data_IF_874156790671
#
_entry.id   IF_874156790671
#
_cell.length_a   1.000
_cell.length_b   1.000
_cell.length_c   1.000
_cell.angle_alpha   90.00
_cell.angle_beta   90.00
_cell.angle_gamma   90.00
#
_symmetry.space_group_name_H-M   'P 1'
#
loop_
_entity.id
_entity.type
_entity.pdbx_description
1 polymer ?
#
# COMPACT_ATOMS: atom_id res chain seq x y z
N UNK A 1 -6.76 20.15 -20.04
CA UNK A 1 -8.25 19.97 -19.20
C UNK A 1 -8.31 18.47 -18.52
N UNK A 2 -7.38 18.44 -17.22
CA UNK A 2 -7.29 17.05 -16.41
C UNK A 2 -8.54 16.34 -16.11
N UNK A 3 -8.48 15.21 -16.71
CA UNK A 3 -9.93 14.23 -17.31
C UNK A 3 -10.89 14.22 -15.98
N UNK A 4 -12.17 14.44 -16.00
CA UNK A 4 -13.46 14.63 -15.87
C UNK A 4 -13.58 13.43 -14.31
N UNK A 5 -14.05 14.02 -13.29
CA UNK A 5 -13.76 13.25 -12.31
C UNK A 5 -14.41 11.75 -12.21
N UNK A 6 -13.35 10.69 -12.31
CA UNK A 6 -13.96 9.28 -12.12
C UNK A 6 -15.07 9.31 -10.86
N UNK A 7 -15.75 7.76 -11.52
CA UNK A 7 -16.95 7.78 -9.92
C UNK A 7 -16.03 7.85 -8.27
N UNK A 8 -17.24 7.81 -7.52
CA UNK A 8 -16.47 7.51 -5.86
C UNK A 8 -15.60 6.90 -5.67
N UNK A 9 -15.63 5.45 -6.34
CA UNK A 9 -14.31 4.82 -6.38
C UNK A 9 -12.94 5.34 -6.89
N UNK A 10 -12.96 5.34 -8.05
CA UNK A 10 -11.75 6.12 -8.85
C UNK A 10 -10.98 7.35 -7.71
N UNK A 11 -12.35 8.54 -7.56
CA UNK A 11 -11.70 9.56 -6.27
C UNK A 11 -11.22 9.06 -5.12
N UNK A 12 -11.82 7.85 -4.26
CA UNK A 12 -10.86 7.34 -3.48
C UNK A 12 -9.80 7.15 -3.77
N UNK A 13 -9.81 5.72 -4.61
CA UNK A 13 -8.27 5.64 -5.02
C UNK A 13 -7.24 6.88 -5.57
N UNK A 14 -7.56 7.91 -5.95
CA UNK A 14 -6.82 8.57 -5.79
C UNK A 14 -6.39 9.25 -4.74
N UNK A 15 -7.17 9.61 -4.06
CA UNK A 15 -6.10 10.21 -2.05
C UNK A 15 -5.23 9.34 -1.44
N UNK A 16 -5.43 7.82 -2.44
CA UNK A 16 -4.02 7.23 -1.89
C UNK A 16 -3.04 6.62 -2.74
N UNK A 17 -3.04 7.67 -3.74
CA UNK A 17 -1.96 7.16 -4.49
C UNK A 17 -0.91 8.27 -4.34
N UNK A 18 0.31 7.30 -4.74
CA UNK A 18 1.73 7.69 -4.22
C UNK A 18 2.03 9.42 -4.55
N UNK A 19 2.47 10.48 -3.34
CA UNK A 19 2.67 11.63 -3.73
C UNK A 19 3.77 11.90 -3.86
N UNK A 20 4.05 12.79 -5.26
CA UNK A 20 5.73 12.66 -4.95
C UNK A 20 6.25 13.59 -4.35
N UNK A 21 7.78 13.09 -4.01
CA UNK A 21 8.33 13.97 -3.14
C UNK A 21 8.61 15.24 -3.47
N UNK A 22 8.54 16.81 -2.58
CA UNK A 22 8.90 18.14 -3.38
C UNK A 22 9.75 18.70 -3.84
N UNK A 23 10.76 17.72 -3.63
CA UNK A 23 12.49 18.03 -4.44
C UNK A 23 12.48 16.60 -4.64
N UNK A 24 13.79 16.75 -5.96
CA UNK A 24 14.22 15.83 -6.52
C UNK A 24 15.25 14.45 -5.42
N UNK A 25 15.10 14.02 -5.17
CA UNK A 25 15.79 12.78 -4.36
C UNK A 25 16.27 11.29 -4.95
N UNK A 26 17.51 11.24 -4.78
CA UNK A 26 18.65 10.02 -4.81
C UNK A 26 18.15 8.82 -3.96
N UNK A 27 17.55 7.86 -4.20
CA UNK A 27 17.17 7.00 -3.41
C UNK A 27 18.53 5.74 -3.47
N UNK A 28 19.13 5.02 -2.23
CA UNK A 28 20.12 4.56 -2.33
C UNK A 28 20.16 3.13 -1.94
N UNK A 29 19.05 2.99 -0.89
CA UNK A 29 18.79 1.93 -0.59
C UNK A 29 17.28 1.25 -0.42
N UNK A 30 16.94 0.24 -0.40
CA UNK A 30 15.64 -0.55 -0.77
C UNK A 30 15.11 -0.95 0.73
N UNK A 31 14.03 -0.79 1.47
CA UNK A 31 13.78 -1.66 2.43
C UNK A 31 12.35 -2.19 1.99
N UNK A 32 11.23 -2.52 3.00
CA UNK A 32 9.83 -3.71 2.52
C UNK A 32 9.22 -2.29 2.73
N UNK A 33 9.27 -1.47 3.46
CA UNK A 33 8.21 0.08 3.38
C UNK A 33 8.84 1.04 2.48
N UNK A 34 9.79 0.79 1.69
CA UNK A 34 10.49 2.29 1.04
C UNK A 34 11.68 2.12 -0.06
N UNK A 35 11.57 2.64 -1.31
CA UNK A 35 12.43 2.57 -1.93
C UNK A 35 11.86 1.53 -3.21
N UNK A 36 10.90 0.65 -3.17
CA UNK A 36 9.67 0.51 -4.19
C UNK A 36 9.01 1.73 -5.26
N UNK A 37 9.29 1.67 -6.45
CA UNK A 37 9.35 2.48 -7.47
C UNK A 37 7.76 1.75 -8.32
N UNK A 38 6.61 2.48 -8.67
CA UNK A 38 5.58 1.94 -9.61
C UNK A 38 5.91 2.06 -11.03
N UNK A 39 6.23 0.77 -11.68
CA UNK A 39 6.57 1.11 -13.26
C UNK A 39 5.84 1.75 -14.00
N UNK A 40 4.64 2.09 -14.19
CA UNK A 40 3.52 3.18 -14.43
C UNK A 40 4.58 4.73 -14.30
N UNK A 41 5.74 4.85 -13.78
CA UNK A 41 6.56 6.05 -14.17
C UNK A 41 7.58 5.87 -13.67
N UNK A 42 8.51 4.87 -14.52
CA UNK A 42 9.60 4.26 -13.90
C UNK A 42 10.72 4.17 -15.23
N UNK A 43 11.84 5.15 -15.58
CA UNK A 43 12.71 4.61 -16.44
C UNK A 43 13.92 4.30 -16.20
N UNK A 44 14.06 2.75 -16.58
CA UNK A 44 15.76 2.22 -16.13
C UNK A 44 16.40 1.85 -17.38
N UNK A 45 17.90 2.28 -17.01
CA UNK A 45 18.86 2.26 -18.14
C UNK A 45 19.07 0.62 -18.68
N UNK A 46 18.79 0.57 -20.07
CA UNK A 46 18.80 -0.96 -20.67
C UNK A 46 20.43 -1.85 -19.91
N UNK A 47 21.37 -1.10 -19.49
CA UNK A 47 21.87 -1.86 -19.11
C UNK A 47 22.08 -2.53 -17.59
N UNK A 48 21.26 -1.65 -16.83
CA UNK A 48 20.89 -1.59 -15.70
C UNK A 48 19.95 -2.95 -15.49
N UNK A 49 18.72 -2.70 -16.17
CA UNK A 49 17.72 -4.01 -16.49
C UNK A 49 18.16 -4.98 -16.96
N UNK A 50 19.16 -4.80 -17.59
CA UNK A 50 19.98 -6.89 -18.23
C UNK A 50 20.78 -6.92 -17.25
N UNK A 51 21.07 -5.84 -16.14
CA UNK A 51 22.63 -6.85 -15.16
C UNK A 51 21.61 -7.25 -14.49
N UNK A 52 20.46 -6.81 -13.87
CA UNK A 52 19.53 -7.37 -12.78
C UNK A 52 18.54 -8.72 -13.46
N UNK A 53 18.67 -9.04 -14.75
CA UNK A 53 17.56 -9.61 -15.47
C UNK A 53 16.24 -9.47 -15.65
N UNK A 54 16.36 -8.31 -15.65
CA UNK A 54 14.99 -7.90 -15.88
C UNK A 54 13.77 -8.22 -15.38
N UNK A 55 12.26 -8.08 -15.38
CA UNK A 55 11.38 -8.58 -14.70
C UNK A 55 11.21 -9.98 -13.85
N UNK A 56 10.72 -10.18 -13.18
CA UNK A 56 10.30 -11.54 -12.79
C UNK A 56 9.31 -12.27 -12.99
N UNK A 57 8.83 -12.91 -14.15
CA UNK A 57 7.77 -13.07 -15.18
C UNK A 57 6.92 -14.05 -13.69
N UNK A 58 7.36 -14.50 -13.13
CA UNK A 58 6.39 -15.55 -12.03
C UNK A 58 5.74 -14.56 -10.92
N UNK A 59 5.97 -13.52 -10.91
CA UNK A 59 5.75 -12.77 -10.20
C UNK A 59 3.83 -11.92 -10.96
N UNK A 60 3.01 -11.63 -10.30
CA UNK A 60 1.87 -10.86 -10.84
C UNK A 60 2.05 -10.07 -10.14
N UNK A 61 2.35 -9.22 -8.91
CA UNK A 61 1.92 -7.92 -8.53
C UNK A 61 3.34 -8.27 -7.18
N UNK A 62 3.81 -6.86 -7.66
CA UNK A 62 4.92 -6.13 -6.67
C UNK A 62 6.45 -6.90 -7.47
N UNK A 63 5.83 -6.96 -8.88
CA UNK A 63 7.68 -6.90 -9.19
C UNK A 63 8.25 -5.79 -9.76
N UNK A 64 7.58 -4.21 -9.74
CA UNK A 64 8.14 -3.24 -9.39
C UNK A 64 9.15 -3.39 -8.46
N UNK A 65 8.92 -3.57 -6.89
CA UNK A 65 9.25 -3.61 -5.54
C UNK A 65 10.34 -4.64 -5.76
N UNK A 66 10.58 -6.10 -6.57
CA UNK A 66 11.62 -6.94 -6.83
C UNK A 66 12.12 -6.29 -7.60
N UNK A 67 12.05 -5.32 -9.06
CA UNK A 67 12.78 -5.09 -9.42
C UNK A 67 13.82 -3.90 -9.11
N UNK A 68 13.15 -3.14 -8.44
CA UNK A 68 13.48 -1.99 -7.71
C UNK A 68 14.63 -2.95 -6.90
N UNK A 69 14.12 -3.71 -5.95
CA UNK A 69 15.26 -4.23 -4.92
C UNK A 69 16.33 -4.85 -5.33
N UNK A 70 16.29 -5.13 -6.27
CA UNK A 70 17.98 -6.35 -7.24
C UNK A 70 18.30 -5.01 -7.66
N UNK A 71 17.69 -3.85 -8.04
CA UNK A 71 18.34 -2.56 -8.82
C UNK A 71 19.40 -2.23 -7.36
N UNK A 72 19.09 -2.13 -6.58
CA UNK A 72 19.69 -1.30 -5.23
C UNK A 72 20.40 -2.64 -4.44
N UNK A 73 20.45 -3.49 -4.90
CA UNK A 73 21.31 -4.92 -4.35
C UNK A 73 22.56 -5.09 -5.63
N UNK A 74 22.28 -4.67 -7.09
CA UNK A 74 23.54 -4.62 -7.72
C UNK A 74 24.21 -3.27 -7.60
N UNK A 75 24.13 -2.19 -6.59
CA UNK A 75 24.64 -0.94 -6.57
C UNK A 75 24.26 0.20 -7.42
N UNK A 76 22.79 -0.11 -8.41
CA UNK A 76 22.29 1.61 -8.26
C UNK A 76 22.03 1.83 -7.81
N UNK A 77 21.36 3.29 -7.93
CA UNK A 77 20.36 4.32 -7.39
C UNK A 77 19.26 4.52 -8.01
N UNK A 78 18.12 4.99 -7.50
CA UNK A 78 16.98 5.63 -8.08
C UNK A 78 16.52 7.13 -8.09
N UNK A 79 16.60 8.02 -8.78
CA UNK A 79 16.73 9.45 -8.66
C UNK A 79 14.93 9.27 -8.92
N UNK A 80 14.45 10.45 -8.07
CA UNK A 80 12.84 10.24 -8.20
C UNK A 80 13.28 11.83 -8.45
N UNK A 81 12.64 12.17 -9.79
CA UNK A 81 12.45 13.88 -10.07
C UNK A 81 10.78 14.07 -10.48
N UNK A 82 10.62 15.11 -9.70
CA UNK A 82 9.09 15.85 -9.20
C UNK A 82 8.42 16.05 -10.70
N UNK A 83 9.68 16.61 -11.74
CA UNK A 83 8.86 17.00 -13.62
C UNK A 83 8.51 15.63 -13.98
N UNK A 84 8.86 14.16 -13.78
CA UNK A 84 8.54 12.94 -14.47
C UNK A 84 6.94 12.89 -13.66
N UNK A 85 5.88 13.43 -14.20
CA UNK A 85 4.48 13.48 -14.16
C UNK A 85 3.88 12.32 -15.25
N UNK A 86 2.97 11.45 -14.96
CA UNK A 86 1.90 10.64 -15.56
C UNK A 86 0.17 10.90 -14.84
N UNK A 87 -0.50 10.79 -15.34
CA UNK A 87 -1.50 10.71 -15.97
C UNK A 87 -2.14 9.34 -15.09
N UNK A 88 -2.66 8.82 -13.75
CA UNK A 88 -2.88 7.37 -13.59
C UNK A 88 -4.43 7.31 -13.95
N UNK A 89 -5.30 6.21 -14.55
CA UNK A 89 -6.80 6.15 -14.49
C UNK A 89 -6.80 5.41 -13.52
N UNK A 90 -7.66 5.83 -12.66
CA UNK A 90 -7.84 5.03 -11.52
C UNK A 90 -9.45 3.67 -11.89
N UNK A 91 -9.18 2.42 -11.40
CA UNK A 91 -10.25 2.03 -11.27
C UNK A 91 -11.23 2.41 -10.70
N UNK A 92 -12.74 2.36 -11.70
CA UNK A 92 -13.77 2.48 -11.00
C UNK A 92 -14.88 1.85 -10.40
N UNK A 93 -14.64 0.66 -10.41
CA UNK A 93 -15.32 -0.45 -9.84
C UNK A 93 -15.26 -1.04 -8.48
N UNK A 94 -15.86 -1.10 -7.10
CA UNK A 94 -15.72 -1.74 -5.72
C UNK A 94 -15.23 -3.06 -5.92
N UNK A 95 -15.53 -4.36 -6.63
CA UNK A 95 -14.98 -5.04 -7.74
C UNK A 95 -13.44 -5.04 -8.13
N UNK A 96 -13.37 -4.04 -8.72
CA UNK A 96 -11.58 -3.97 -9.11
C UNK A 96 -10.62 -3.41 -8.49
N UNK A 97 -11.41 -2.49 -7.68
CA UNK A 97 -10.55 -2.11 -6.11
C UNK A 97 -10.15 -3.14 -5.30
N UNK A 98 -11.45 -4.19 -4.57
CA UNK A 98 -10.86 -5.44 -4.33
C UNK A 98 -9.93 -6.10 -4.73
N UNK A 99 -10.41 -6.64 -5.99
CA UNK A 99 -8.90 -7.73 -6.90
C UNK A 99 -7.42 -7.08 -6.65
N UNK A 100 -7.59 -5.81 -6.86
CA UNK A 100 -6.12 -5.14 -7.02
C UNK A 100 -5.79 -5.30 -5.57
N UNK A 101 -6.43 -5.03 -4.27
CA UNK A 101 -5.80 -4.75 -2.79
C UNK A 101 -5.45 -6.36 -2.29
N UNK A 102 -6.45 -7.27 -3.20
CA UNK A 102 -5.88 -8.61 -3.06
C UNK A 102 -4.90 -9.11 -3.17
N UNK A 103 -4.57 -9.15 -4.83
CA UNK A 103 -3.32 -9.16 -5.94
C UNK A 103 -1.89 -8.36 -5.00
N UNK A 104 -2.57 -7.20 -4.27
CA UNK A 104 -0.92 -6.10 -3.75
C UNK A 104 -0.73 -7.04 -2.68
N UNK A 105 -1.84 -7.32 -1.51
CA UNK A 105 -1.20 -8.05 -0.26
C UNK A 105 -0.43 -9.64 -1.07
N UNK A 106 -1.10 -10.34 -1.97
CA UNK A 106 -0.45 -11.36 -2.20
C UNK A 106 0.80 -11.56 -2.71
N UNK A 107 1.15 -10.30 -3.11
CA UNK A 107 2.40 -9.80 -3.80
C UNK A 107 3.26 -9.41 -2.76
N UNK A 108 3.13 -8.78 -1.43
CA UNK A 108 3.60 -8.28 -0.47
C UNK A 108 4.11 -9.92 0.19
N UNK A 109 3.34 -10.75 0.20
CA UNK A 109 3.90 -12.04 0.91
C UNK A 109 5.12 -12.99 -0.04
N UNK A 110 4.79 -12.82 -1.54
CA UNK A 110 5.65 -13.49 -2.78
C UNK A 110 7.02 -12.65 -2.79
N UNK A 111 6.71 -11.20 -2.36
CA UNK A 111 8.24 -10.70 -2.37
C UNK A 111 8.92 -10.78 -1.05
N UNK A 112 8.38 -11.05 0.41
CA UNK A 112 8.84 -11.07 1.23
C UNK A 112 9.61 -12.72 1.18
N UNK A 113 8.84 -13.60 0.33
CA UNK A 113 9.62 -15.07 0.40
C UNK A 113 10.60 -14.86 -0.58
N UNK A 114 10.95 -14.43 -1.28
CA UNK A 114 11.87 -14.36 -2.51
C UNK A 114 12.81 -13.36 -2.10
N UNK A 115 13.21 -12.81 -1.22
CA UNK A 115 14.26 -12.21 -1.08
C UNK A 115 14.64 -12.44 0.57
N UNK A 116 15.43 -12.13 0.72
CA UNK A 116 16.43 -12.59 2.58
C UNK A 116 15.23 -13.04 3.68
N UNK A 117 15.59 -13.54 4.66
CA UNK A 117 14.34 -13.54 6.19
C UNK A 117 14.39 -12.12 6.14
N UNK A 118 13.52 -11.66 6.73
CA UNK A 118 12.65 -10.08 7.87
C UNK A 118 11.98 -10.13 8.37
N UNK A 119 11.91 -9.38 9.25
CA UNK A 119 10.55 -8.82 10.01
C UNK A 119 10.40 -7.71 9.64
N UNK A 120 8.65 -7.46 8.87
CA UNK A 120 8.55 -5.88 8.85
C UNK A 120 7.62 -5.55 10.04
N UNK A 121 7.20 -4.76 10.60
CA UNK A 121 6.46 -4.58 11.79
C UNK A 121 6.06 -2.73 11.16
N UNK A 122 4.75 -2.58 10.68
CA UNK A 122 3.90 -0.83 10.68
C UNK A 122 3.06 -1.33 11.76
N UNK A 123 3.03 -0.38 12.83
CA UNK A 123 2.45 0.13 13.93
C UNK A 123 2.09 1.78 13.33
N UNK A 124 1.11 2.37 13.93
CA UNK A 124 0.48 3.75 14.03
C UNK A 124 1.76 4.53 14.56
N UNK A 125 2.47 5.29 13.81
CA UNK A 125 3.48 6.23 13.68
C UNK A 125 4.76 5.25 13.29
N UNK A 126 4.87 4.30 13.97
CA UNK A 126 5.87 3.06 13.83
C UNK A 126 6.21 2.57 12.55
N UNK A 127 7.39 2.21 11.76
CA UNK A 127 7.59 1.53 10.84
C UNK A 127 9.24 0.84 11.13
N UNK A 128 9.21 -0.62 11.09
CA UNK A 128 10.63 -1.21 11.15
C UNK A 128 10.71 -2.15 10.27
N UNK A 129 11.62 -2.53 9.73
CA UNK A 129 12.27 -3.71 8.89
C UNK A 129 13.81 -4.01 9.03
N UNK A 130 13.92 -4.86 9.31
CA UNK A 130 15.76 -6.26 9.54
C UNK A 130 15.45 -7.08 9.18
N UNK A 131 16.50 -7.76 8.86
CA UNK A 131 16.89 -9.18 8.10
C UNK A 131 16.92 -9.87 9.92
N UNK A 132 16.18 -10.75 9.95
CA UNK A 132 15.62 -11.87 11.20
C UNK A 132 16.39 -13.49 10.70
N UNK A 133 17.19 -13.86 11.11
CA UNK A 133 17.20 -15.25 10.76
C UNK A 133 16.27 -16.24 10.43
N UNK A 134 15.76 -17.23 9.75
CA UNK A 134 14.80 -17.77 9.79
C UNK A 134 13.35 -16.83 9.66
N UNK A 135 12.98 -16.22 10.02
CA UNK A 135 12.07 -15.30 9.87
C UNK A 135 11.39 -14.48 8.70
N UNK A 136 10.60 -14.86 8.32
CA UNK A 136 9.71 -13.88 7.29
C UNK A 136 8.35 -13.59 7.98
N UNK A 137 8.35 -12.23 8.07
CA UNK A 137 7.01 -12.13 9.05
C UNK A 137 7.00 -10.69 8.48
N UNK A 138 6.00 -10.53 7.88
CA UNK A 138 5.46 -8.73 8.01
C UNK A 138 3.86 -8.39 8.54
N UNK A 139 3.89 -7.71 9.51
CA UNK A 139 2.89 -7.27 10.33
C UNK A 139 2.43 -6.02 10.28
N UNK A 140 1.37 -5.82 10.28
CA UNK A 140 0.96 -4.51 9.66
C UNK A 140 -0.53 -4.25 10.80
N UNK A 141 -0.10 -3.43 11.80
CA UNK A 141 -1.47 -3.26 12.78
C UNK A 141 -1.76 -1.73 12.79
N UNK A 142 -1.25 -1.03 11.52
CA UNK A 142 -1.15 0.74 11.12
C UNK A 142 -2.63 0.24 10.71
N UNK A 143 -2.95 -0.44 9.51
CA UNK A 143 -3.91 -0.90 8.74
C UNK A 143 -5.55 -0.85 9.46
N UNK A 144 -6.41 -0.03 8.61
CA UNK A 144 -7.76 0.30 8.86
C UNK A 144 -8.18 -0.78 9.66
N UNK A 145 -8.39 -1.64 8.83
CA UNK A 145 -8.82 -3.19 9.18
C UNK A 145 -8.99 -3.96 10.85
N UNK A 146 -7.35 -3.65 10.97
CA UNK A 146 -6.97 -4.44 12.45
C UNK A 146 -7.14 -3.20 13.25
N UNK A 147 -7.44 -2.07 13.18
CA UNK A 147 -8.16 -1.11 13.96
C UNK A 147 -9.33 -1.34 14.65
N UNK A 148 -10.07 -1.90 13.31
CA UNK A 148 -11.77 -2.27 13.79
C UNK A 148 -11.79 -3.85 14.42
N UNK A 149 -10.44 -4.82 14.15
CA UNK A 149 -10.21 -5.94 14.60
C UNK A 149 -9.94 -5.66 16.50
N UNK A 150 -9.18 -4.87 16.75
CA UNK A 150 -8.85 -4.32 17.81
C UNK A 150 -9.93 -3.43 19.21
N UNK A 151 -10.99 -2.98 18.42
CA UNK A 151 -11.55 -2.38 18.81
C UNK A 151 -12.91 -2.97 18.95
N UNK A 152 -13.06 -4.42 18.07
CA UNK A 152 -13.95 -5.10 18.41
C UNK A 152 -13.21 -6.56 19.59
N UNK A 153 -12.30 -6.56 19.72
CA UNK A 153 -11.53 -7.14 20.81
C UNK A 153 -12.01 -6.75 22.17
N UNK A 154 -11.34 -5.31 22.28
CA UNK A 154 -11.52 -4.50 23.28
C UNK A 154 -13.17 -4.69 23.76
N UNK A 155 -14.02 -4.19 23.04
CA UNK A 155 -15.71 -4.08 23.15
C UNK A 155 -15.99 -5.31 23.39
N UNK A 156 -16.08 -6.40 23.39
CA UNK A 156 -15.87 -7.79 23.69
C UNK A 156 -15.44 -7.92 24.96
N UNK A 157 -13.83 -7.39 25.48
CA UNK A 157 -13.65 -7.26 27.09
C UNK A 157 -14.44 -6.71 27.85
N UNK A 158 -14.97 -5.34 27.29
CA UNK A 158 -15.68 -4.22 27.80
C UNK A 158 -16.60 -3.66 26.91
N UNK A 159 -18.22 -4.10 27.53
CA UNK A 159 -18.74 -3.38 26.54
C UNK A 159 -19.30 -2.45 26.20
N UNK A 160 -19.13 -0.92 27.27
CA UNK A 160 -18.77 0.58 26.56
C UNK A 160 -17.78 0.58 25.70
N UNK A 161 -16.93 -0.20 25.29
CA UNK A 161 -15.74 0.24 24.35
C UNK A 161 -16.56 0.72 22.91
N UNK A 162 -17.36 -0.52 23.05
CA UNK A 162 -18.16 -0.69 20.98
C UNK A 162 -18.18 0.77 20.93
N UNK A 163 -18.90 2.22 21.79
CA UNK A 163 -18.93 3.33 21.70
C UNK A 163 -17.96 4.03 20.03
N UNK A 164 -16.80 3.20 20.62
CA UNK A 164 -15.31 3.67 19.91
C UNK A 164 -15.34 3.11 18.34
N UNK A 165 -16.41 2.19 18.21
CA UNK A 165 -16.30 1.67 16.83
C UNK A 165 -17.12 2.98 15.78
N UNK A 166 -18.31 3.71 16.36
CA UNK A 166 -18.91 4.59 15.54
C UNK A 166 -17.61 5.76 15.32
N UNK A 167 -17.05 5.98 16.74
CA UNK A 167 -16.37 6.97 16.84
C UNK A 167 -15.14 7.03 15.88
N UNK A 168 -14.76 5.72 15.60
CA UNK A 168 -13.28 4.98 14.50
C UNK A 168 -13.92 5.90 12.86
N UNK A 169 -14.93 4.92 12.54
CA UNK A 169 -15.84 5.42 11.50
C UNK A 169 -16.02 6.86 11.31
N UNK A 170 -16.41 7.88 12.54
CA UNK A 170 -16.43 9.39 12.35
C UNK A 170 -14.34 9.77 11.88
N UNK A 171 -13.68 9.15 12.56
CA UNK A 171 -12.10 9.84 12.57
C UNK A 171 -11.79 9.06 11.19
N UNK A 172 -12.33 8.28 10.57
CA UNK A 172 -11.75 7.71 9.18
C UNK A 172 -12.55 8.32 8.06
N UNK A 173 -14.09 9.23 8.11
CA UNK A 173 -14.60 10.33 7.48
C UNK A 173 -14.12 11.21 7.61
N UNK A 174 -13.46 11.87 8.93
CA UNK A 174 -13.09 13.29 8.88
C UNK A 174 -11.31 13.18 8.18
N UNK A 175 -10.89 12.08 8.45
CA UNK A 175 -9.32 11.55 7.57
C UNK A 175 -9.53 12.06 5.84
N UNK A 176 -10.80 11.20 5.58
CA UNK A 176 -11.18 11.68 4.11
C UNK A 176 -11.66 12.81 3.65
N UNK A 177 -12.27 13.36 4.66
CA UNK A 177 -12.19 15.36 4.35
C UNK A 177 -10.87 15.79 4.10
N UNK A 178 -10.18 15.55 5.30
CA UNK A 178 -8.67 16.15 5.46
C UNK A 178 -8.05 15.96 4.06
N UNK A 179 -8.47 14.17 3.38
CA UNK A 179 -7.48 13.84 2.11
C UNK A 179 -7.96 15.22 0.52
N UNK A 180 -9.26 15.02 0.78
CA UNK A 180 -9.75 15.93 -0.47
C UNK A 180 -9.61 17.35 -0.35
N UNK A 181 -9.76 17.90 0.93
CA UNK A 181 -9.11 19.49 1.24
C UNK A 181 -7.93 19.56 0.53
N UNK A 182 -7.05 18.88 0.96
CA UNK A 182 -5.25 19.03 0.85
C UNK A 182 -5.50 18.56 -0.91
N UNK A 183 -6.52 18.30 -1.39
CA UNK A 183 -6.27 18.13 -3.15
C UNK A 183 -7.34 19.10 -3.89
N UNK A 184 -7.40 20.41 -2.86
CA UNK A 184 -8.34 21.38 -3.24
C UNK A 184 -9.79 20.73 -4.48
N UNK A 185 -10.23 19.33 -3.50
CA UNK A 185 -11.25 18.80 -4.24
C UNK A 185 -12.67 19.27 -3.10
N UNK A 186 -13.78 19.27 -3.58
CA UNK A 186 -14.92 19.83 -2.96
C UNK A 186 -15.14 18.26 -2.59
N UNK A 187 -16.16 18.60 -1.58
CA UNK A 187 -16.37 17.11 -0.18
C UNK A 187 -17.79 17.05 0.06
N UNK A 188 -18.64 16.37 0.65
CA UNK A 188 -19.31 16.02 1.26
C UNK A 188 -19.12 14.87 1.88
N UNK A 189 -20.03 15.30 3.43
CA UNK A 189 -19.96 14.02 4.70
C UNK A 189 -20.63 12.76 4.17
N UNK A 190 -21.41 12.91 3.48
CA UNK A 190 -22.12 11.07 3.24
C UNK A 190 -21.14 10.49 1.79
N UNK A 191 -20.60 11.99 0.94
CA UNK A 191 -19.25 10.95 0.48
C UNK A 191 -18.29 10.46 1.04
N UNK A 192 -17.76 11.01 1.72
CA UNK A 192 -16.53 11.28 2.85
C UNK A 192 -16.57 10.03 3.64
N UNK A 193 -17.99 9.71 4.46
CA UNK A 193 -18.29 7.96 4.77
C UNK A 193 -18.06 7.12 4.42
N UNK A 194 -19.41 7.24 2.60
CA UNK A 194 -18.61 6.36 1.75
C UNK A 194 -17.62 5.72 1.82
N UNK A 195 -16.41 6.67 1.54
CA UNK A 195 -15.24 6.56 1.40
C UNK A 195 -14.47 6.19 2.78
N UNK A 196 -14.27 5.89 4.29
CA UNK A 196 -13.93 5.27 4.99
C UNK A 196 -14.87 4.22 4.80
N UNK A 197 -16.09 3.88 4.16
CA UNK A 197 -16.14 2.44 4.26
C UNK A 197 -15.15 1.61 3.40
N UNK A 198 -15.47 2.32 2.11
CA UNK A 198 -14.49 2.10 1.18
C UNK A 198 -13.11 1.88 1.24
N UNK A 199 -12.24 2.63 2.28
CA UNK A 199 -10.97 2.34 2.64
C UNK A 199 -11.28 1.18 3.46
N UNK A 200 -12.20 0.59 4.80
CA UNK A 200 -12.53 -0.36 5.73
C UNK A 200 -12.06 -1.37 4.68
N UNK A 201 -13.11 -1.53 3.57
CA UNK A 201 -13.49 -3.20 2.72
C UNK A 201 -11.74 -3.30 2.10
N UNK A 202 -11.33 -2.21 1.09
CA UNK A 202 -9.95 -2.06 0.76
C UNK A 202 -8.61 -2.43 1.64
N UNK A 203 -8.58 -2.18 2.75
CA UNK A 203 -7.37 -2.69 3.35
C UNK A 203 -7.93 -3.95 4.08
N UNK A 204 -9.43 -4.80 4.61
CA UNK A 204 -9.73 -6.38 4.38
C UNK A 204 -9.53 -7.01 3.68
N UNK A 205 -9.73 -6.35 2.35
CA UNK A 205 -9.19 -7.16 0.98
C UNK A 205 -7.66 -7.02 0.96
N UNK A 206 -6.88 -6.29 1.23
CA UNK A 206 -5.52 -6.32 1.11
C UNK A 206 -5.09 -7.57 2.39
N UNK A 207 -5.25 -7.10 3.27
CA UNK A 207 -5.11 -8.20 4.57
C UNK A 207 -5.49 -9.85 3.79
N UNK A 208 -6.78 -10.20 3.34
CA UNK A 208 -7.00 -10.95 2.92
C UNK A 208 -6.12 -12.26 1.84
N UNK A 209 -5.59 -10.61 0.74
CA UNK A 209 -4.63 -11.38 0.40
C UNK A 209 -3.12 -11.35 0.72
N UNK A 210 -3.45 -10.97 1.94
CA UNK A 210 -1.35 -11.15 2.28
C UNK A 210 -1.99 -12.95 2.96
N UNK A 211 -2.92 -13.22 3.69
CA UNK A 211 -3.18 -14.45 4.30
C UNK A 211 -2.99 -15.48 2.81
N UNK A 212 -3.79 -14.98 2.41
CA UNK A 212 -3.81 -15.97 1.09
C UNK A 212 -2.23 -16.38 0.24
N UNK A 213 -1.54 -15.39 -0.04
CA UNK A 213 -0.49 -15.08 -0.35
C UNK A 213 0.64 -15.76 0.93
N UNK A 214 0.39 -15.92 2.45
CA UNK A 214 1.20 -16.44 3.36
C UNK A 214 0.90 -17.67 3.32
N UNK A 215 0.00 -18.49 2.54
CA UNK A 215 -0.28 -20.15 2.53
C UNK A 215 0.43 -20.49 1.47
N UNK A 216 -0.08 -19.92 0.29
CA UNK A 216 1.21 -20.05 -1.07
C UNK A 216 2.58 -20.21 -0.79
N UNK A 217 2.91 -18.94 -0.49
CA UNK A 217 4.18 -18.29 0.07
C UNK A 217 5.18 -19.27 1.15
N UNK A 218 4.22 -19.82 2.50
CA UNK A 218 4.64 -19.96 2.88
C UNK A 218 6.03 -19.23 3.97
N UNK A 219 4.99 -17.94 4.10
CA UNK A 219 5.10 -17.18 5.11
C UNK A 219 4.98 -16.06 6.00
N UNK A 220 4.87 -15.48 6.77
CA UNK A 220 3.64 -14.83 7.95
C UNK A 220 3.55 -13.38 7.23
N UNK A 221 2.38 -12.91 6.45
CA UNK A 221 2.20 -11.47 5.99
C UNK A 221 0.69 -11.43 6.63
N UNK A 222 0.68 -10.15 7.51
CA UNK A 222 -0.96 -9.90 7.81
C UNK A 222 -0.83 -8.45 7.89
#
# INVERSE_FOLDING_TARGET
MLGAPGNRVARFLGLFTLRGEGEGRLHARYTFLRGGFPTANLAVRRAAFEAVGGFAEEMRTGEDHDLCRRLYAAGFRVRYDPAAVVLHRHRETVEGMLRQALGIGAGQAHLLRRHRPALVVELPGMEWSGGVAGLRCWLNLASADKKVVGLLLLSAAWPPLALLLPAYVLFLSADMVRRLRREGKGWDLREATAMAGLHLLRSAALTAGRWRGSLRHRVLCV
#
